data_IF_005116999621
#
_entry.id   IF_005116999621
#
_cell.length_a   1.000
_cell.length_b   1.000
_cell.length_c   1.000
_cell.angle_alpha   90.00
_cell.angle_beta   90.00
_cell.angle_gamma   90.00
#
_symmetry.space_group_name_H-M   'P 1'
#
loop_
_entity.id
_entity.type
_entity.pdbx_description
1 polymer ?
#
# COMPACT_ATOMS: atom_id res chain seq x y z
N UNK A 1 -3.54 26.23 -8.36
CA UNK A 1 -2.32 25.80 -8.85
C UNK A 1 -2.25 24.45 -8.22
N UNK A 2 -1.54 23.46 -9.36
CA UNK A 2 -1.50 22.03 -9.52
C UNK A 2 -0.37 22.43 -8.36
N UNK A 3 0.14 21.00 -7.31
CA UNK A 3 1.21 20.52 -6.85
C UNK A 3 1.50 20.01 -7.51
N UNK A 4 3.06 20.53 -7.50
CA UNK A 4 4.11 19.25 -8.15
C UNK A 4 4.61 18.41 -7.52
N UNK A 5 3.94 17.32 -7.68
CA UNK A 5 4.61 15.52 -7.34
C UNK A 5 6.10 15.37 -7.17
N UNK A 6 6.59 14.93 -6.36
CA UNK A 6 7.84 14.88 -5.77
C UNK A 6 8.33 13.32 -5.65
N UNK A 7 7.54 12.76 -5.01
CA UNK A 7 7.57 11.17 -4.54
C UNK A 7 6.30 10.45 -5.06
N UNK A 8 6.37 9.15 -4.55
CA UNK A 8 5.31 8.00 -4.72
C UNK A 8 5.50 7.09 -3.09
N UNK A 9 4.32 7.22 -2.61
CA UNK A 9 4.23 6.08 -1.71
C UNK A 9 3.09 4.97 -2.13
N UNK A 10 3.76 3.90 -2.28
CA UNK A 10 2.74 2.84 -2.58
C UNK A 10 2.38 1.60 -1.43
N UNK A 11 0.98 1.30 -1.54
CA UNK A 11 0.75 0.27 -0.65
C UNK A 11 1.78 -0.49 -1.19
N UNK A 12 1.06 -1.78 -0.66
CA UNK A 12 1.86 -3.43 -0.31
C UNK A 12 1.33 -4.48 -1.26
N UNK A 13 0.73 -4.80 -0.13
CA UNK A 13 -0.76 -6.09 -0.38
C UNK A 13 -1.61 -6.05 -1.87
N UNK A 14 -1.77 -6.37 -2.68
CA UNK A 14 -2.32 -6.39 -3.63
C UNK A 14 -2.61 -4.83 -4.50
N UNK A 15 -1.66 -4.05 -4.26
CA UNK A 15 -1.05 -3.27 -5.29
C UNK A 15 0.57 -3.47 -5.47
N UNK A 16 1.50 -3.96 -5.16
CA UNK A 16 2.29 -4.50 -5.51
C UNK A 16 2.90 -5.70 -5.68
N UNK A 17 2.18 -6.13 -4.80
CA UNK A 17 2.65 -7.70 -4.08
C UNK A 17 1.19 -8.81 -4.60
N UNK A 18 1.12 -9.77 -5.16
CA UNK A 18 -0.08 -10.49 -4.88
C UNK A 18 0.26 -10.96 -3.85
N UNK A 19 -0.64 -11.43 -2.96
CA UNK A 19 -1.04 -11.83 -1.87
C UNK A 19 -2.01 -12.26 -0.59
N UNK A 20 -3.29 -11.52 -1.33
CA UNK A 20 -4.98 -12.04 -1.05
C UNK A 20 -4.92 -13.21 -0.46
N UNK A 21 -4.79 -14.59 -1.55
CA UNK A 21 -4.52 -15.98 -1.43
C UNK A 21 -3.74 -16.18 -0.46
N UNK A 22 -2.48 -15.81 -0.35
CA UNK A 22 -1.32 -16.63 0.82
C UNK A 22 -2.23 -15.74 2.07
N UNK A 23 -2.33 -14.39 2.07
CA UNK A 23 -3.17 -14.21 3.62
C UNK A 23 -4.55 -14.75 3.86
N UNK A 24 -5.30 -15.56 2.78
CA UNK A 24 -6.68 -15.89 2.95
C UNK A 24 -6.30 -17.08 3.38
N UNK A 25 -5.28 -17.96 2.94
CA UNK A 25 -4.79 -19.43 3.60
C UNK A 25 -3.78 -19.29 5.14
N UNK A 26 -3.60 -18.28 5.37
CA UNK A 26 -2.40 -17.82 6.66
C UNK A 26 -3.68 -17.78 7.47
N UNK A 27 -4.24 -17.16 7.59
CA UNK A 27 -5.21 -17.21 8.40
C UNK A 27 -6.73 -18.22 8.41
N UNK A 28 -7.01 -18.58 7.38
CA UNK A 28 -7.48 -19.50 7.69
C UNK A 28 -7.62 -20.89 8.04
N UNK A 29 -6.05 -20.97 7.78
CA UNK A 29 -5.63 -21.89 8.48
C UNK A 29 -4.99 -21.77 10.29
N UNK A 30 -4.80 -20.67 10.71
CA UNK A 30 -5.20 -20.43 11.80
C UNK A 30 -6.42 -20.56 12.41
N UNK A 31 -7.20 -19.78 11.76
CA UNK A 31 -8.89 -20.03 12.81
C UNK A 31 -9.52 -21.32 12.59
N UNK A 32 -9.09 -22.37 11.59
CA UNK A 32 -9.50 -23.72 11.78
C UNK A 32 -8.68 -24.16 12.84
N UNK A 33 -7.49 -24.13 12.85
CA UNK A 33 -7.17 -24.72 14.34
C UNK A 33 -7.88 -24.28 15.95
N UNK A 34 -8.64 -22.98 15.93
CA UNK A 34 -9.30 -22.27 16.79
C UNK A 34 -10.86 -22.49 16.46
N UNK A 35 -11.21 -23.35 15.62
CA UNK A 35 -12.54 -23.90 15.93
C UNK A 35 -13.38 -23.01 14.36
N UNK A 36 -13.02 -22.01 14.32
CA UNK A 36 -13.54 -21.51 12.83
C UNK A 36 -13.04 -21.85 11.29
N UNK A 37 -13.97 -21.90 10.61
CA UNK A 37 -13.84 -22.16 9.21
C UNK A 37 -13.94 -20.71 8.30
N UNK A 38 -12.69 -20.96 7.65
CA UNK A 38 -12.69 -19.43 6.45
C UNK A 38 -13.47 -19.36 5.55
N UNK A 39 -14.27 -18.08 5.41
CA UNK A 39 -15.22 -18.03 4.16
C UNK A 39 -14.58 -16.67 3.47
N UNK A 40 -15.09 -16.90 2.06
CA UNK A 40 -15.06 -16.12 1.46
C UNK A 40 -15.53 -14.49 1.94
N UNK A 41 -16.24 -14.32 2.83
CA UNK A 41 -16.77 -12.98 3.73
C UNK A 41 -15.40 -12.37 4.49
N UNK A 42 -14.49 -13.29 5.28
CA UNK A 42 -13.45 -13.32 6.19
C UNK A 42 -12.82 -12.48 5.46
N UNK A 43 -12.29 -13.26 4.30
CA UNK A 43 -11.18 -12.86 3.21
C UNK A 43 -11.83 -11.34 3.15
N UNK A 44 -12.52 -11.14 2.31
CA UNK A 44 -13.26 -9.49 1.91
C UNK A 44 -12.62 -8.36 2.87
N UNK A 45 -13.36 -8.97 4.27
CA UNK A 45 -13.04 -8.43 5.38
C UNK A 45 -11.63 -8.12 5.77
N UNK A 46 -10.77 -8.82 5.36
CA UNK A 46 -9.50 -8.60 5.55
C UNK A 46 -9.03 -7.36 4.63
N UNK A 47 -9.28 -7.70 3.67
CA UNK A 47 -8.58 -6.72 2.22
C UNK A 47 -8.67 -5.21 2.92
N UNK A 48 -7.11 -4.94 2.66
CA UNK A 48 -6.89 -2.86 3.19
C UNK A 48 -7.02 -3.25 4.85
N UNK A 49 -7.86 -4.28 5.51
CA UNK A 49 -8.10 -3.63 7.01
C UNK A 49 -6.84 -3.51 7.73
N UNK A 50 -6.91 -2.12 8.42
CA UNK A 50 -5.42 -2.00 9.22
C UNK A 50 -5.87 -3.01 10.97
N UNK A 51 -7.09 -3.53 10.82
CA UNK A 51 -6.79 -4.38 12.37
C UNK A 51 -7.27 -5.86 11.94
N UNK A 52 -6.60 -6.31 11.04
CA UNK A 52 -7.09 -7.41 10.50
C UNK A 52 -6.66 -8.59 11.57
N UNK A 53 -5.68 -8.34 12.42
CA UNK A 53 -4.85 -9.12 13.58
C UNK A 53 -6.53 -9.53 14.76
N UNK A 54 -6.66 -8.49 14.55
CA UNK A 54 -8.05 -8.27 16.01
C UNK A 54 -9.14 -9.15 15.25
N UNK A 55 -9.49 -8.88 13.68
CA UNK A 55 -10.75 -9.21 13.31
C UNK A 55 -10.48 -10.34 13.29
N UNK A 56 -9.27 -11.45 13.22
CA UNK A 56 -9.04 -12.53 12.92
C UNK A 56 -9.11 -13.52 14.32
N UNK A 57 -8.56 -12.64 15.53
CA UNK A 57 -8.46 -12.80 16.46
C UNK A 57 -10.09 -13.29 17.08
N UNK A 58 -10.60 -11.90 16.64
CA UNK A 58 -12.32 -12.35 17.21
C UNK A 58 -12.78 -13.57 16.49
N UNK A 59 -12.55 -13.83 15.14
CA UNK A 59 -13.40 -15.33 14.71
C UNK A 59 -12.82 -16.61 15.75
N UNK A 60 -11.46 -16.50 16.37
CA UNK A 60 -11.61 -17.48 16.95
C UNK A 60 -12.35 -17.28 18.60
N UNK A 61 -13.15 -16.65 18.32
CA UNK A 61 -14.03 -16.87 19.87
C UNK A 61 -13.44 -15.89 21.07
N UNK A 62 -12.35 -15.33 21.15
CA UNK A 62 -11.80 -14.37 21.94
C UNK A 62 -10.51 -15.42 22.54
N UNK A 63 -10.47 -16.31 22.30
CA UNK A 63 -9.81 -17.34 23.26
C UNK A 63 -8.16 -17.26 22.20
N UNK A 64 -7.52 -16.53 21.60
CA UNK A 64 -6.24 -15.67 21.22
C UNK A 64 -6.20 -14.18 21.35
N UNK A 65 -4.80 -13.81 21.60
CA UNK A 65 -5.12 -12.18 21.36
C UNK A 65 -4.38 -12.38 19.80
N UNK A 66 -4.30 -10.71 19.67
CA UNK A 66 -4.18 -10.18 18.13
C UNK A 66 -2.15 -10.49 18.00
N UNK A 67 -1.25 -10.73 18.64
CA UNK A 67 -0.20 -10.55 18.88
C UNK A 67 -0.32 -12.23 18.37
N UNK A 68 -0.53 -13.39 18.89
CA UNK A 68 -0.87 -14.98 19.02
C UNK A 68 -1.34 -14.62 17.08
N UNK A 69 -1.65 -13.99 16.69
CA UNK A 69 -2.53 -13.83 15.42
C UNK A 69 -1.22 -13.09 14.40
N UNK A 70 -0.65 -12.39 14.89
CA UNK A 70 0.64 -11.88 13.91
C UNK A 70 1.45 -12.47 13.66
N UNK A 71 1.93 -13.00 14.72
CA UNK A 71 3.17 -14.14 14.75
C UNK A 71 2.81 -14.67 13.99
N UNK A 72 1.67 -15.83 14.09
CA UNK A 72 1.92 -17.00 13.32
C UNK A 72 1.11 -16.88 12.28
N UNK A 73 0.78 -15.65 11.07
CA UNK A 73 0.35 -15.09 10.01
C UNK A 73 1.44 -14.74 9.37
N UNK A 74 2.37 -14.20 9.92
CA UNK A 74 3.37 -13.76 9.62
C UNK A 74 4.52 -14.91 9.51
N UNK A 75 4.48 -15.45 10.11
CA UNK A 75 5.62 -16.79 10.09
C UNK A 75 4.77 -17.49 8.75
N UNK A 76 3.54 -18.05 8.52
CA UNK A 76 3.30 -18.44 7.07
C UNK A 76 3.58 -17.25 5.88
N UNK A 77 2.85 -16.13 5.83
CA UNK A 77 3.42 -15.59 5.03
C UNK A 77 4.91 -15.38 4.79
N UNK A 78 6.06 -15.44 5.13
CA UNK A 78 7.47 -16.07 5.52
C UNK A 78 7.43 -16.64 4.55
N UNK A 79 7.09 -18.28 4.99
CA UNK A 79 7.19 -19.76 4.24
C UNK A 79 6.96 -19.09 2.65
N UNK A 80 5.32 -18.73 2.89
CA UNK A 80 4.81 -18.52 1.25
C UNK A 80 6.01 -17.64 0.43
N UNK A 81 6.23 -16.84 1.00
CA UNK A 81 7.49 -16.24 0.37
C UNK A 81 8.71 -17.17 -0.70
N UNK A 82 9.12 -17.83 0.52
CA UNK A 82 10.17 -18.82 0.49
C UNK A 82 9.86 -19.97 -0.31
N UNK A 83 8.30 -20.13 -0.30
CA UNK A 83 7.75 -21.04 -1.19
C UNK A 83 7.47 -20.58 -3.16
N UNK A 84 7.79 -19.24 -3.02
CA UNK A 84 7.29 -18.81 -4.62
C UNK A 84 5.47 -18.57 -4.81
N UNK A 85 5.06 -18.44 -3.52
CA UNK A 85 3.25 -18.67 -3.15
C UNK A 85 3.10 -16.70 -3.51
N UNK A 86 3.98 -15.84 -2.94
CA UNK A 86 4.18 -14.53 -3.34
C UNK A 86 5.27 -13.97 -4.32
N UNK A 87 4.57 -13.21 -4.92
CA UNK A 87 4.94 -12.49 -6.57
C UNK A 87 4.48 -11.27 -6.45
N UNK A 88 5.51 -10.01 -7.14
CA UNK A 88 5.10 -9.55 -7.61
C UNK A 88 4.09 -9.13 -8.66
N UNK A 89 3.43 -8.36 -8.64
CA UNK A 89 2.24 -8.04 -9.39
C UNK A 89 2.49 -7.82 -10.58
N UNK A 90 1.72 -8.23 -11.80
CA UNK A 90 2.13 -7.82 -13.38
C UNK A 90 2.44 -6.30 -13.52
N UNK A 91 3.50 -6.51 -13.59
CA UNK A 91 3.92 -4.86 -14.36
C UNK A 91 4.55 -3.40 -12.62
N UNK A 92 4.36 -4.14 -11.62
CA UNK A 92 4.31 -3.65 -10.21
C UNK A 92 6.01 -3.32 -10.03
N UNK A 93 6.57 -4.23 -10.51
CA UNK A 93 8.33 -3.62 -10.78
C UNK A 93 8.21 -1.99 -11.72
N UNK A 94 7.97 -2.28 -12.67
CA UNK A 94 8.05 -1.17 -13.33
C UNK A 94 7.36 0.25 -13.06
N UNK A 95 6.51 -0.41 -12.80
CA UNK A 95 5.62 0.85 -11.84
C UNK A 95 6.66 1.62 -10.93
N UNK A 96 7.57 0.63 -9.67
CA UNK A 96 8.10 1.25 -8.93
C UNK A 96 9.56 1.67 -9.53
N UNK A 97 10.18 1.01 -10.92
CA UNK A 97 11.04 1.66 -11.63
C UNK A 97 10.67 3.26 -12.07
N UNK A 98 9.57 3.42 -12.21
CA UNK A 98 9.06 4.65 -13.45
C UNK A 98 9.01 5.75 -12.05
N UNK A 99 8.41 5.60 -10.82
CA UNK A 99 8.17 6.40 -9.80
C UNK A 99 9.66 7.04 -8.97
N UNK A 100 10.25 5.86 -9.19
CA UNK A 100 12.02 6.27 -9.05
C UNK A 100 12.79 7.19 -10.17
N UNK A 101 12.49 6.99 -11.13
CA UNK A 101 12.96 8.00 -12.09
C UNK A 101 12.76 9.19 -11.65
N UNK A 102 11.14 9.83 -11.27
CA UNK A 102 10.76 11.11 -10.82
C UNK A 102 11.29 11.81 -9.77
N UNK A 103 11.19 10.87 -8.39
CA UNK A 103 11.75 10.78 -6.86
C UNK A 103 11.88 10.04 -6.40
N UNK A 104 12.09 10.13 -5.11
CA UNK A 104 11.92 8.97 -3.95
C UNK A 104 10.74 8.38 -4.05
N UNK A 105 10.47 6.95 -3.32
CA UNK A 105 9.92 6.23 -3.30
C UNK A 105 9.94 5.15 -1.84
N UNK A 106 8.41 5.50 -1.20
CA UNK A 106 7.96 4.72 -0.09
C UNK A 106 7.31 3.36 -0.31
N UNK A 107 6.81 2.72 0.69
CA UNK A 107 5.63 1.78 0.89
C UNK A 107 4.80 2.36 2.17
N UNK A 108 3.77 2.08 2.26
CA UNK A 108 2.82 2.44 3.46
C UNK A 108 1.95 1.52 3.43
N UNK A 109 2.17 0.38 4.34
CA UNK A 109 1.14 -0.96 4.73
C UNK A 109 1.21 -1.08 5.84
N UNK A 110 -0.44 -1.84 6.02
CA UNK A 110 -0.61 -2.92 7.27
C UNK A 110 -0.08 -3.70 7.64
N UNK A 111 0.65 -4.21 6.84
CA UNK A 111 1.51 -5.79 6.95
C UNK A 111 2.40 -5.59 7.77
N UNK A 112 2.67 -6.71 8.60
CA UNK A 112 3.78 -6.96 9.87
C UNK A 112 5.45 -6.75 8.96
N UNK A 113 6.19 -6.15 10.03
CA UNK A 113 7.43 -5.49 9.75
C UNK A 113 8.07 -6.84 9.19
N UNK A 114 8.81 -7.73 9.92
CA UNK A 114 9.32 -9.27 9.20
C UNK A 114 8.85 -9.44 7.95
N UNK A 115 7.37 -9.63 7.67
CA UNK A 115 7.25 -9.81 6.28
C UNK A 115 7.27 -9.33 5.09
N UNK A 116 7.45 -8.05 5.39
CA UNK A 116 7.06 -6.37 4.40
C UNK A 116 9.10 -6.80 4.01
N UNK A 117 9.79 -6.38 4.93
CA UNK A 117 10.77 -6.86 4.30
C UNK A 117 11.38 -8.10 3.87
N UNK A 118 11.41 -9.12 4.01
CA UNK A 118 11.35 -10.52 3.36
C UNK A 118 10.48 -10.44 2.23
N UNK A 119 9.79 -10.32 1.97
CA UNK A 119 8.64 -9.68 0.76
C UNK A 119 9.28 -8.88 -0.57
N UNK A 120 10.24 -7.64 0.18
CA UNK A 120 10.68 -6.98 -0.86
C UNK A 120 11.62 -7.00 -0.99
N UNK A 121 12.76 -8.08 -0.18
CA UNK A 121 13.92 -8.38 -0.39
C UNK A 121 13.80 -9.63 -1.56
N UNK A 122 12.86 -10.39 -1.36
CA UNK A 122 12.78 -11.73 -1.96
C UNK A 122 12.19 -11.06 -3.61
N UNK A 123 11.82 -10.43 -3.68
CA UNK A 123 11.13 -9.54 -5.00
C UNK A 123 12.25 -8.93 -5.42
N UNK A 124 13.16 -8.21 -4.69
CA UNK A 124 14.25 -7.23 -5.35
C UNK A 124 13.64 -5.71 -5.64
N UNK A 125 12.75 -5.46 -4.73
CA UNK A 125 12.27 -4.37 -4.82
C UNK A 125 12.42 -3.46 -3.44
N UNK A 126 13.16 -4.26 -2.37
CA UNK A 126 13.75 -3.98 -1.21
C UNK A 126 14.91 -2.16 -1.47
N UNK A 127 15.77 -2.58 -2.38
CA UNK A 127 16.39 -1.59 -2.82
C UNK A 127 16.03 -0.44 -3.78
N UNK A 128 14.41 -0.56 -4.12
CA UNK A 128 14.36 0.43 -4.75
C UNK A 128 13.25 2.22 -3.61
N UNK A 129 13.04 1.01 -2.83
CA UNK A 129 12.51 2.00 -1.42
C UNK A 129 13.36 2.67 -0.24
N UNK A 130 12.87 4.49 -0.42
CA UNK A 130 13.69 5.04 -0.20
C UNK A 130 13.38 5.21 1.26
N UNK A 131 11.85 4.85 1.90
CA UNK A 131 11.49 4.83 3.30
C UNK A 131 10.40 3.26 3.27
N UNK A 132 9.87 2.61 4.27
CA UNK A 132 9.28 1.51 4.65
C UNK A 132 8.75 1.90 5.70
N UNK A 133 6.97 1.70 5.58
CA UNK A 133 6.05 1.94 6.75
C UNK A 133 5.09 0.69 7.12
N UNK A 134 5.45 0.13 8.09
CA UNK A 134 4.90 -1.72 8.56
C UNK A 134 3.96 -0.86 9.81
N UNK A 135 2.65 -1.95 9.39
CA UNK A 135 1.48 -1.66 10.68
C UNK A 135 2.27 -1.35 11.95
N UNK A 136 3.54 -1.80 12.43
CA UNK A 136 4.51 -1.34 13.74
C UNK A 136 4.56 -0.12 13.69
N UNK A 137 4.77 0.83 12.98
CA UNK A 137 5.28 2.27 12.45
C UNK A 137 4.51 3.21 13.05
N UNK A 138 3.09 2.79 13.46
CA UNK A 138 1.92 3.56 13.26
C UNK A 138 0.99 3.19 14.21
N UNK A 139 0.08 4.14 15.46
CA UNK A 139 -0.50 3.74 16.51
C UNK A 139 -2.09 3.34 15.87
N UNK A 140 -2.19 4.11 14.92
CA UNK A 140 -3.66 4.07 14.18
C UNK A 140 -2.73 3.90 12.67
N UNK A 141 -3.86 2.78 12.55
CA UNK A 141 -3.52 1.53 10.90
C UNK A 141 -4.73 2.33 10.44
N UNK A 142 -4.69 2.40 8.88
CA UNK A 142 -5.61 2.41 7.78
C UNK A 142 -7.30 2.19 8.12
N UNK A 143 -7.90 2.59 8.17
CA UNK A 143 -8.22 4.24 7.47
C UNK A 143 -7.77 5.66 7.86
N UNK A 144 -6.87 5.30 8.72
CA UNK A 144 -6.46 6.70 9.67
C UNK A 144 -4.94 7.02 8.53
N UNK A 145 -5.18 8.57 9.05
CA UNK A 145 -4.04 9.31 7.77
C UNK A 145 -2.77 8.69 8.54
N UNK A 146 -1.93 7.95 9.37
CA UNK A 146 -0.59 8.03 10.20
C UNK A 146 0.29 7.52 9.25
N UNK A 147 0.30 6.21 8.15
CA UNK A 147 1.07 5.46 7.48
C UNK A 147 1.13 6.16 6.53
N UNK A 148 0.60 7.13 6.03
CA UNK A 148 0.95 7.94 4.53
C UNK A 148 1.43 9.49 5.11
N UNK A 149 1.12 9.74 6.44
CA UNK A 149 1.60 10.54 6.65
C UNK A 149 3.23 10.47 7.24
N UNK A 150 3.44 9.66 7.84
CA UNK A 150 4.67 8.54 8.57
C UNK A 150 5.42 8.55 7.19
N UNK A 151 4.82 7.78 6.25
CA UNK A 151 5.92 7.56 4.90
C UNK A 151 6.32 8.97 4.32
N UNK A 152 5.47 10.20 4.18
CA UNK A 152 5.93 11.62 3.32
C UNK A 152 6.88 12.08 4.88
N UNK A 153 6.80 11.92 5.76
CA UNK A 153 7.47 12.93 6.77
C UNK A 153 9.13 11.83 6.81
N UNK A 154 8.78 10.86 6.28
CA UNK A 154 10.04 9.86 6.28
C UNK A 154 10.90 10.35 4.60
N UNK A 155 10.20 10.57 3.78
CA UNK A 155 10.76 10.92 2.80
C UNK A 155 11.24 12.34 2.92
N UNK A 156 10.76 13.58 3.80
CA UNK A 156 11.13 14.68 3.90
C UNK A 156 10.45 15.57 3.52
N UNK A 157 9.44 15.10 2.99
CA UNK A 157 8.25 15.54 2.01
C UNK A 157 6.45 15.95 2.71
N UNK A 158 6.27 17.14 2.32
CA UNK A 158 4.52 17.25 2.38
C UNK A 158 3.32 16.30 1.74
N UNK A 159 2.98 16.09 2.23
CA UNK A 159 1.97 15.03 1.82
C UNK A 159 1.30 15.35 0.50
N UNK A 160 0.74 16.66 0.09
CA UNK A 160 0.40 17.11 -1.40
C UNK A 160 1.21 16.78 -2.42
N UNK A 161 2.60 16.87 -2.05
CA UNK A 161 3.69 16.63 -2.95
C UNK A 161 4.09 15.05 -3.02
N UNK A 162 3.37 13.97 -2.44
CA UNK A 162 3.47 12.74 -2.74
C UNK A 162 2.33 12.21 -3.04
N UNK A 163 2.70 11.36 -4.43
CA UNK A 163 1.46 10.33 -4.85
C UNK A 163 1.38 9.05 -4.08
N UNK A 164 0.12 8.45 -3.60
CA UNK A 164 0.07 7.19 -3.11
C UNK A 164 -0.57 6.71 -4.14
N UNK A 165 -0.38 5.10 -4.49
CA UNK A 165 -0.44 4.27 -5.37
C UNK A 165 -1.78 3.30 -4.06
N UNK A 166 -2.39 2.72 -4.41
CA UNK A 166 -3.59 2.09 -3.15
C UNK A 166 -4.39 1.13 -4.19
N UNK A 167 -4.85 0.04 -3.58
CA UNK A 167 -5.87 -0.83 -4.14
C UNK A 167 -7.18 -1.00 -3.47
N UNK A 168 -7.02 -0.43 -2.20
CA UNK A 168 -8.38 -0.94 -1.01
C UNK A 168 -9.29 0.49 -0.94
N UNK A 169 -9.85 0.07 -0.77
CA UNK A 169 -11.14 1.45 0.10
C UNK A 169 -10.46 2.23 1.40
N UNK A 170 -9.98 1.52 2.54
CA UNK A 170 -9.14 2.02 3.73
C UNK A 170 -8.29 2.14 3.19
N UNK A 171 -6.91 2.73 2.58
CA UNK A 171 -5.79 2.50 2.01
C UNK A 171 -5.87 3.70 1.33
N UNK A 172 -7.11 3.97 0.37
CA UNK A 172 -7.53 5.46 -0.71
C UNK A 172 -8.36 6.47 0.45
N UNK A 173 -9.24 5.77 1.58
CA UNK A 173 -9.16 6.91 2.60
C UNK A 173 -8.17 7.41 3.23
N UNK A 174 -7.20 6.68 3.81
CA UNK A 174 -6.29 6.54 4.63
C UNK A 174 -5.08 8.17 3.94
N UNK A 175 -5.03 7.55 2.37
CA UNK A 175 -3.90 8.67 1.60
C UNK A 175 -4.29 10.21 1.10
N UNK A 176 -5.86 9.99 1.21
CA UNK A 176 -6.81 11.25 0.65
C UNK A 176 -6.92 12.19 2.35
N UNK A 177 -6.77 11.21 3.85
CA UNK A 177 -7.12 11.85 4.76
C UNK A 177 -5.63 12.17 5.56
N UNK A 178 -4.66 11.59 4.65
CA UNK A 178 -3.48 12.01 4.93
C UNK A 178 -2.50 13.76 3.79
N UNK A 179 -4.08 13.84 2.78
CA UNK A 179 -3.85 15.29 1.81
C UNK A 179 -3.11 14.62 0.88
N UNK A 180 -2.14 13.31 0.55
CA UNK A 180 -1.75 12.11 -0.66
C UNK A 180 -3.15 13.11 -1.79
N UNK A 181 -2.77 12.80 -3.28
CA UNK A 181 -3.42 12.61 -4.38
C UNK A 181 -2.83 11.06 -4.75
N UNK A 182 -4.19 10.86 -4.79
CA UNK A 182 -4.78 9.27 -4.98
C UNK A 182 -4.11 8.59 -6.42
N UNK A 183 -3.75 7.45 -6.77
CA UNK A 183 -3.83 7.02 -7.85
C UNK A 183 -4.39 5.23 -7.42
N UNK A 184 -5.81 5.10 -7.70
CA UNK A 184 -6.42 4.15 -7.52
C UNK A 184 -6.23 2.78 -8.28
N UNK A 185 -5.51 1.43 -7.53
CA UNK A 185 -5.60 0.70 -8.62
C UNK A 185 -7.06 -0.80 -8.19
N UNK A 186 -8.07 -0.37 -7.74
CA UNK A 186 -9.00 -1.86 -7.39
C UNK A 186 -8.63 -2.92 -8.08
N UNK A 187 -8.54 -3.93 -6.93
CA UNK A 187 -9.06 -4.95 -7.63
C UNK A 187 -9.79 -5.54 -8.39
N UNK A 188 -9.68 -6.56 -9.23
CA UNK A 188 -10.43 -7.48 -10.01
C UNK A 188 -11.72 -7.28 -9.96
N UNK A 189 -12.00 -6.01 -10.67
CA UNK A 189 -13.20 -4.87 -10.93
C UNK A 189 -14.29 -4.26 -9.82
N UNK A 190 -13.21 -4.44 -8.54
CA UNK A 190 -13.88 -4.01 -7.33
C UNK A 190 -14.48 -2.50 -7.39
N UNK A 191 -15.89 -2.07 -7.66
CA UNK A 191 -16.30 -0.93 -7.84
C UNK A 191 -16.10 -0.11 -6.45
N UNK A 192 -15.17 1.49 -6.15
CA UNK A 192 -15.55 1.40 -5.32
C UNK A 192 -16.28 2.22 -4.41
N UNK A 193 -16.79 1.94 -2.77
CA UNK A 193 -17.48 2.38 -2.11
C UNK A 193 -17.91 4.53 -2.93
N UNK A 194 -19.31 4.35 -2.87
CA UNK A 194 -19.75 5.90 -3.24
C UNK A 194 -19.23 6.93 -2.59
N UNK A 195 -19.40 6.43 -1.38
CA UNK A 195 -18.69 7.67 -0.30
C UNK A 195 -17.00 8.29 -0.44
N UNK A 196 -16.59 6.95 -1.32
CA UNK A 196 -14.82 7.14 -1.49
C UNK A 196 -14.19 7.09 -2.88
N UNK A 197 -15.72 7.19 -4.01
CA UNK A 197 -15.29 7.66 -5.45
C UNK A 197 -14.91 8.12 -5.77
N UNK A 198 -14.90 9.70 -5.25
CA UNK A 198 -14.21 10.99 -5.83
C UNK A 198 -13.29 10.95 -5.02
N UNK A 199 -12.49 10.24 -4.27
CA UNK A 199 -11.33 10.49 -3.04
C UNK A 199 -10.09 10.24 -4.28
N UNK A 200 -10.24 9.39 -5.24
CA UNK A 200 -8.76 9.24 -6.54
C UNK A 200 -8.74 10.43 -7.34
N UNK A 201 -7.06 10.77 -7.74
CA UNK A 201 -7.39 11.80 -8.39
C UNK A 201 -7.10 10.82 -10.20
N UNK A 202 -6.98 9.68 -9.89
CA UNK A 202 -6.83 8.67 -11.44
C UNK A 202 -7.11 7.55 -10.49
N UNK A 203 -7.76 6.80 -11.89
CA UNK A 203 -7.70 5.18 -11.74
C UNK A 203 -7.24 4.71 -13.00
N UNK A 204 -6.81 3.07 -12.53
CA UNK A 204 -6.32 2.62 -13.33
C UNK A 204 -6.82 0.83 -12.63
N UNK A 205 -6.72 0.26 -13.95
CA UNK A 205 -7.52 -1.77 -13.83
C UNK A 205 -6.67 -2.18 -13.42
N UNK A 206 -5.66 -1.85 -13.65
CA UNK A 206 -3.99 -3.03 -12.96
C UNK A 206 -3.10 -2.47 -12.92
N UNK A 207 -1.73 -2.87 -12.38
CA UNK A 207 -0.55 -2.47 -12.06
C UNK A 207 0.09 -1.86 -13.38
N UNK A 208 -0.48 -2.73 -14.95
CA UNK A 208 0.46 -2.48 -16.30
C UNK A 208 -0.21 -1.11 -16.82
N UNK A 209 -1.54 -1.07 -16.62
CA UNK A 209 -2.17 0.26 -16.54
C UNK A 209 -1.91 1.68 -16.57
N UNK A 210 -1.50 1.29 -14.94
CA UNK A 210 -1.32 2.74 -13.65
C UNK A 210 -0.01 3.01 -14.57
N UNK A 211 0.87 2.05 -15.36
CA UNK A 211 2.40 2.66 -15.58
C UNK A 211 2.27 4.03 -16.19
N UNK A 212 1.73 4.20 -17.79
CA UNK A 212 1.17 5.67 -18.09
C UNK A 212 0.31 6.70 -17.04
N UNK A 213 -0.21 6.25 -16.83
CA UNK A 213 -0.85 7.29 -15.78
C UNK A 213 0.29 7.89 -14.73
N UNK A 214 0.30 7.06 -13.77
CA UNK A 214 1.27 7.33 -12.82
C UNK A 214 2.70 8.29 -13.30
N UNK A 215 2.93 7.73 -14.69
CA UNK A 215 4.02 8.46 -15.68
C UNK A 215 3.63 9.85 -15.75
N UNK A 216 2.34 9.90 -16.33
CA UNK A 216 1.57 11.57 -16.98
C UNK A 216 1.23 12.12 -15.44
N UNK A 217 1.20 11.82 -14.33
CA UNK A 217 1.43 12.52 -13.00
C UNK A 217 2.35 12.62 -12.69
N UNK A 218 3.74 12.34 -12.55
CA UNK A 218 4.76 12.42 -11.88
C UNK A 218 4.99 13.80 -13.08
N UNK A 219 5.32 13.19 -14.39
CA UNK A 219 5.31 14.00 -15.81
C UNK A 219 5.36 15.80 -15.85
N UNK A 220 3.90 15.63 -15.58
CA UNK A 220 2.97 17.30 -15.69
C UNK A 220 3.70 17.90 -14.27
N UNK A 221 4.74 17.40 -13.10
CA UNK A 221 5.10 18.01 -12.44
C UNK A 221 6.79 18.62 -12.96
N UNK A 222 7.31 18.13 -13.82
CA UNK A 222 8.78 18.28 -14.35
C UNK A 222 8.18 19.36 -15.10
N UNK A 223 7.20 19.65 -16.27
CA UNK A 223 7.14 20.26 -17.10
C UNK A 223 6.77 22.27 -16.30
N UNK A 224 6.34 21.96 -15.25
CA UNK A 224 6.03 23.14 -14.61
C UNK A 224 6.84 23.66 -13.87
N UNK A 225 7.56 22.92 -13.49
CA UNK A 225 9.20 23.53 -12.94
C UNK A 225 9.73 24.05 -14.12
N UNK A 226 10.17 23.67 -15.58
CA UNK A 226 10.93 24.21 -16.16
C UNK A 226 9.95 25.54 -16.59
N UNK A 227 8.67 25.96 -16.23
CA UNK A 227 8.05 26.79 -16.84
C UNK A 227 8.02 27.96 -15.89
N UNK A 228 8.43 27.90 -14.97
CA UNK A 228 8.99 28.86 -13.82
C UNK A 228 10.42 29.76 -14.49
N UNK A 229 10.44 30.81 -15.00
CA UNK A 229 11.40 31.53 -15.47
C UNK A 229 12.13 31.87 -13.77
N UNK A 230 13.17 31.40 -13.93
CA UNK A 230 14.12 32.14 -12.72
C UNK A 230 14.20 33.49 -12.94
N UNK A 231 13.06 34.30 -12.40
CA UNK A 231 13.18 35.92 -11.70
C UNK A 231 14.40 35.97 -10.90
N UNK A 232 15.42 35.81 -11.41
CA UNK A 232 16.45 36.54 -10.74
C UNK A 232 16.54 38.28 -10.77
N UNK A 233 15.68 38.82 -9.75
CA UNK A 233 15.74 39.85 -8.99
C UNK A 233 17.16 40.80 -9.42
N UNK A 234 17.66 41.58 -10.15
CA UNK A 234 18.13 41.90 -10.12
C UNK A 234 18.11 43.40 -9.23
N UNK A 235 18.63 44.02 -8.26
CA UNK A 235 19.20 45.03 -7.95
C UNK A 235 19.24 45.17 -6.20
#
# INVERSE_FOLDING_TARGET
MSEVLRATVFDLDDTLIDTADAWGRACGAFTAAHGHRWRPEDGRALHGNGRWASYVAGLCGGRVDAGDVVEACTDAMIAACAAGRVRALPGAVALVRAARRHGPVAVATASPRRFVHTALRHLGLAELMDAVVCGEDVTRAKPAPDPYLHAATSLGLDPAHCLAVEDSPDGIRSAAAAGLPVLAIPRDGMVLPADIAHLPSAHALDTVRALPILTELLGRSVYERVAEPDTVGGR
#
